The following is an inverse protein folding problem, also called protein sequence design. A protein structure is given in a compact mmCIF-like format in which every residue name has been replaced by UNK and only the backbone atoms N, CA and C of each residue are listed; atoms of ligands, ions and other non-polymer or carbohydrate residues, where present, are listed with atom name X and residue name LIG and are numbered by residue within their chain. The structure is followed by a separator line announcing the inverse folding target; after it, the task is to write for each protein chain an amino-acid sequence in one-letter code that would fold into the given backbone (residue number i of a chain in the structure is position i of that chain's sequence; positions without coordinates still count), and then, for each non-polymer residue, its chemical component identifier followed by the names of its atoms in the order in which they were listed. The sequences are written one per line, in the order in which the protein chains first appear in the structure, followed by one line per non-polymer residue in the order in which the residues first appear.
data_IF_259436753795
#
_entry.id   IF_259436753795
#
_cell.length_a   1.000
_cell.length_b   1.000
_cell.length_c   1.000
_cell.angle_alpha   90.00
_cell.angle_beta   90.00
_cell.angle_gamma   90.00
#
_symmetry.space_group_name_H-M   'P 1'
#
loop_
_entity.id
_entity.type
_entity.pdbx_description
1 polymer ?
#
# COMPACT_ATOMS: atom_id res chain seq x y z
N UNK A 1 18.78 -11.90 18.95
CA UNK A 1 17.03 -11.48 18.47
C UNK A 1 17.15 -10.20 17.67
N UNK A 2 15.89 -10.62 16.82
CA UNK A 2 15.83 -10.06 15.26
C UNK A 2 16.38 -8.65 15.25
N UNK A 3 16.70 -7.59 14.09
CA UNK A 3 17.05 -6.74 13.81
C UNK A 3 15.65 -6.01 13.58
N UNK A 4 15.40 -5.41 14.84
CA UNK A 4 14.26 -3.82 14.50
C UNK A 4 14.76 -2.66 14.37
N UNK A 5 14.54 -2.39 13.28
CA UNK A 5 14.31 -1.05 12.28
C UNK A 5 13.99 -0.68 10.91
N UNK A 6 13.01 -1.03 10.33
CA UNK A 6 12.12 -0.62 9.43
C UNK A 6 10.83 -0.19 9.52
N UNK A 7 10.72 0.60 10.73
CA UNK A 7 9.12 0.12 11.18
C UNK A 7 7.89 1.44 10.93
N UNK A 8 8.15 1.83 9.65
CA UNK A 8 7.14 2.95 9.83
C UNK A 8 5.89 2.89 8.78
N UNK A 9 6.25 1.48 7.76
CA UNK A 9 5.31 1.50 6.53
C UNK A 9 5.20 0.10 6.11
N UNK A 10 3.48 -0.29 6.34
CA UNK A 10 3.48 -1.36 6.12
C UNK A 10 3.50 -1.91 5.23
N UNK A 11 3.77 -3.75 4.80
CA UNK A 11 3.90 -4.51 3.67
C UNK A 11 2.68 -4.42 3.18
N UNK A 12 2.93 -4.53 1.73
CA UNK A 12 1.91 -4.29 0.41
C UNK A 12 1.13 -5.27 1.08
N UNK A 13 0.38 -6.61 1.67
CA UNK A 13 0.17 -6.85 2.26
C UNK A 13 -0.66 -6.99 3.14
N UNK A 14 -0.03 -6.09 3.94
CA UNK A 14 -0.87 -6.07 5.17
C UNK A 14 -1.19 -4.47 4.94
N UNK A 15 -1.14 -3.47 3.97
CA UNK A 15 -1.41 -1.97 3.54
C UNK A 15 -3.05 -3.03 2.93
N UNK A 16 -3.22 -3.59 2.30
CA UNK A 16 -4.13 -4.38 1.54
C UNK A 16 -5.06 -5.26 2.29
N UNK A 17 -4.64 -5.58 3.52
CA UNK A 17 -5.63 -6.27 4.27
C UNK A 17 -6.14 -5.22 5.27
N UNK A 18 -5.36 -4.17 5.21
CA UNK A 18 -5.69 -2.54 5.90
C UNK A 18 -6.97 -1.90 5.47
N UNK A 19 -6.66 -2.01 4.09
CA UNK A 19 -8.06 -1.39 3.06
C UNK A 19 -8.95 -2.02 3.26
N UNK A 20 -9.51 -3.59 2.96
CA UNK A 20 -10.20 -4.16 3.38
C UNK A 20 -10.91 -3.96 4.78
N UNK A 21 -10.54 -3.66 5.65
CA UNK A 21 -10.89 -3.80 6.92
C UNK A 21 -11.37 -2.27 6.53
N UNK A 22 -11.10 -0.88 5.71
CA UNK A 22 -11.21 0.17 6.13
C UNK A 22 -12.57 0.06 5.41
N UNK A 23 -12.79 -0.79 4.22
CA UNK A 23 -13.80 -0.81 3.46
C UNK A 23 -15.23 -1.50 3.94
N UNK A 24 -15.26 -2.46 5.25
CA UNK A 24 -16.20 -3.03 5.64
C UNK A 24 -16.12 -2.00 6.60
N UNK A 25 -15.96 -0.91 7.27
CA UNK A 25 -16.14 0.17 8.33
C UNK A 25 -17.20 0.88 7.90
N UNK A 26 -16.58 1.01 6.31
CA UNK A 26 -17.15 2.47 5.67
C UNK A 26 -18.64 2.04 5.39
N UNK A 27 -18.44 0.48 4.76
CA UNK A 27 -19.94 0.04 4.68
C UNK A 27 -20.70 -0.17 5.49
N UNK A 28 -20.42 -0.07 6.37
CA UNK A 28 -21.02 -0.42 8.21
C UNK A 28 -21.83 1.10 8.05
N UNK A 29 -23.08 1.42 8.01
CA UNK A 29 -24.18 2.26 8.44
C UNK A 29 -23.96 3.00 9.30
N UNK A 30 -23.54 2.60 10.44
CA UNK A 30 -23.30 3.41 11.84
C UNK A 30 -22.45 4.23 12.48
N UNK A 31 -21.75 4.70 10.96
CA UNK A 31 -20.22 5.37 11.05
C UNK A 31 -20.63 6.72 11.00
N UNK A 32 -19.99 7.74 11.61
CA UNK A 32 -20.49 9.25 11.93
C UNK A 32 -19.60 9.61 10.58
N UNK A 33 -19.45 11.08 9.99
CA UNK A 33 -19.17 11.75 9.02
C UNK A 33 -17.78 11.88 9.38
N UNK A 34 -17.83 12.14 10.57
CA UNK A 34 -16.49 12.67 11.49
C UNK A 34 -15.17 11.48 10.93
N UNK A 35 -16.09 10.47 11.31
CA UNK A 35 -15.02 8.94 11.16
C UNK A 35 -14.67 8.67 9.72
N UNK A 36 -16.00 8.65 8.88
CA UNK A 36 -16.03 8.30 7.64
C UNK A 36 -14.88 9.16 7.06
N UNK A 37 -14.36 10.52 7.40
CA UNK A 37 -13.37 11.50 6.79
C UNK A 37 -12.07 10.92 7.18
N UNK A 38 -11.64 10.53 8.48
CA UNK A 38 -10.61 9.81 8.86
C UNK A 38 -10.51 8.62 8.21
N UNK A 39 -11.05 7.67 7.77
CA UNK A 39 -11.04 6.63 7.36
C UNK A 39 -10.84 6.25 5.77
N UNK A 40 -11.31 7.32 5.53
CA UNK A 40 -10.82 7.93 3.91
C UNK A 40 -9.78 8.42 3.64
N UNK A 41 -9.10 9.47 5.17
CA UNK A 41 -7.80 10.14 4.28
C UNK A 41 -7.03 9.06 4.53
N UNK A 42 -7.23 8.06 5.82
CA UNK A 42 -6.30 6.54 5.95
C UNK A 42 -5.92 5.74 4.89
N UNK A 43 -7.72 5.41 4.23
CA UNK A 43 -7.27 4.24 2.79
C UNK A 43 -6.40 5.10 1.87
N UNK A 44 -6.39 6.44 1.94
CA UNK A 44 -5.47 7.20 0.57
C UNK A 44 -3.79 6.93 0.70
N UNK A 45 -3.52 7.37 2.36
CA UNK A 45 -2.30 6.95 2.86
C UNK A 45 -1.67 5.74 2.13
N UNK A 46 -2.94 4.60 2.28
CA UNK A 46 -2.63 3.46 2.04
C UNK A 46 -2.63 3.35 0.67
N UNK A 47 -3.70 4.07 -0.52
CA UNK A 47 -3.06 3.94 -1.59
C UNK A 47 -2.05 4.50 -2.54
N UNK A 48 -1.69 5.58 -1.48
CA UNK A 48 0.01 6.37 -2.12
C UNK A 48 1.12 4.66 -2.16
N UNK A 49 0.76 4.63 -0.59
CA UNK A 49 1.61 3.53 0.04
C UNK A 49 2.19 2.34 -0.87
N UNK A 50 0.83 1.28 -1.57
CA UNK A 50 0.87 0.42 -2.03
C UNK A 50 1.32 1.16 -3.67
N UNK A 51 0.95 2.09 -4.65
CA UNK A 51 1.61 2.88 -5.65
C UNK A 51 2.78 3.26 -6.06
N UNK A 52 3.57 3.48 -4.78
CA UNK A 52 5.12 3.50 -4.58
C UNK A 52 5.44 2.32 -4.87
N UNK A 53 4.96 1.41 -4.08
CA UNK A 53 5.54 -0.08 -4.28
C UNK A 53 5.56 -0.66 -5.30
N UNK A 54 4.64 -0.78 -6.10
CA UNK A 54 4.14 -0.89 -7.46
C UNK A 54 5.23 -0.60 -8.49
N UNK A 55 5.20 1.00 -8.23
CA UNK A 55 6.39 1.47 -9.56
C UNK A 55 7.45 0.83 -9.45
N UNK A 56 8.27 1.35 -7.69
CA UNK A 56 9.52 0.46 -7.48
C UNK A 56 9.95 -1.04 -8.34
N UNK A 57 8.76 -1.60 -7.79
CA UNK A 57 8.87 -3.27 -8.67
C UNK A 57 8.77 -3.24 -10.21
N UNK A 58 8.44 -2.06 -10.76
CA UNK A 58 7.98 -2.28 -12.13
C UNK A 58 9.51 -1.95 -12.90
N UNK A 59 10.27 -0.80 -11.66
CA UNK A 59 11.19 0.05 -12.30
C UNK A 59 12.33 -1.38 -11.73
N UNK A 60 12.66 -2.14 -10.73
CA UNK A 60 13.19 -2.97 -10.91
C UNK A 60 13.22 -4.13 -12.06
N UNK A 61 11.66 -4.70 -12.29
CA UNK A 61 11.80 -5.76 -13.38
C UNK A 61 12.54 -4.82 -15.13
N UNK A 62 12.17 -3.30 -15.05
CA UNK A 62 13.13 -2.63 -16.20
C UNK A 62 13.98 -2.67 -16.19
N UNK A 63 15.03 -2.98 -15.02
CA UNK A 63 16.10 -2.42 -14.68
C UNK A 63 16.90 -4.40 -15.23
N UNK A 64 15.94 -5.33 -14.44
CA UNK A 64 16.41 -6.33 -14.99
C UNK A 64 16.37 -6.52 -16.60
N UNK A 65 15.65 -6.84 -17.31
CA UNK A 65 14.75 -6.80 -18.10
C UNK A 65 16.20 -6.33 -19.15
N UNK A 66 16.60 -4.42 -18.57
CA UNK A 66 17.52 -4.14 -19.42
C UNK A 66 19.53 -4.69 -19.47
N UNK A 67 19.36 -5.65 -17.99
CA UNK A 67 20.71 -6.28 -17.82
C UNK A 67 20.94 -7.53 -18.46
N UNK A 68 19.52 -8.42 -19.17
CA UNK A 68 19.42 -9.51 -19.71
C UNK A 68 19.65 -9.36 -21.38
N UNK A 69 19.75 -8.33 -21.83
CA UNK A 69 19.75 -7.70 -22.91
C UNK A 69 18.37 -7.43 -24.05
N UNK A 70 17.62 -7.10 -23.49
CA UNK A 70 16.68 -6.71 -24.16
C UNK A 70 16.84 -5.83 -25.01
N UNK A 71 17.64 -5.49 -25.45
CA UNK A 71 17.93 -4.56 -26.36
C UNK A 71 17.79 -5.30 -28.14
N UNK A 72 16.74 -5.44 -28.57
CA UNK A 72 16.93 -5.90 -30.33
C UNK A 72 15.84 -4.45 -30.37
#
# INVERSE_FOLDING_TARGET
MSKAEAKDAPSFSAALQELEAILERIDNEETDVDRLGDELRRATELLELCRSKIRKAEIEVEQIVAKLGGDA
#
